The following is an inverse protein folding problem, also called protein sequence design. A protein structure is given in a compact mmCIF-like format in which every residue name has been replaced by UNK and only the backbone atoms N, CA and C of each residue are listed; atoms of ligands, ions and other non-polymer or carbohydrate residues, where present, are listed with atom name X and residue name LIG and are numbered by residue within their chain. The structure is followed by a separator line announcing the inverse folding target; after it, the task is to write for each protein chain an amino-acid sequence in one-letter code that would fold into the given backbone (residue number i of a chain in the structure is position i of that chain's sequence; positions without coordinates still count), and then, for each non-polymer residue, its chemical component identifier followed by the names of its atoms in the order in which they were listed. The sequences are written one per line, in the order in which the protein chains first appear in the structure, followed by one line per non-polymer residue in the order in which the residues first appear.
data_IF_793832943351
#
_entry.id   IF_793832943351
#
_cell.length_a   1.000
_cell.length_b   1.000
_cell.length_c   1.000
_cell.angle_alpha   90.00
_cell.angle_beta   90.00
_cell.angle_gamma   90.00
#
_symmetry.space_group_name_H-M   'P 1'
#
loop_
_entity.id
_entity.type
_entity.pdbx_description
1 polymer ?
#
# COMPACT_ATOMS: atom_id res chain seq x y z
N UNK A 1 -58.51 -58.06 25.15
CA UNK A 1 -58.44 -56.35 25.22
C UNK A 1 -56.76 -56.11 25.28
N UNK A 2 -56.20 -55.62 24.39
CA UNK A 2 -54.86 -54.79 24.04
C UNK A 2 -54.41 -53.71 24.65
N UNK A 3 -53.77 -53.60 25.64
CA UNK A 3 -53.21 -52.19 26.38
C UNK A 3 -51.76 -51.91 25.30
N UNK A 4 -51.70 -51.08 24.25
CA UNK A 4 -50.66 -50.84 23.43
C UNK A 4 -50.07 -49.19 24.11
N UNK A 5 -48.61 -49.55 24.81
CA UNK A 5 -47.89 -48.36 25.19
C UNK A 5 -47.52 -47.76 24.48
N UNK A 6 -47.74 -46.42 23.83
CA UNK A 6 -47.19 -46.13 23.02
C UNK A 6 -46.06 -45.21 23.38
N UNK A 7 -44.82 -45.73 22.68
CA UNK A 7 -43.41 -45.44 23.37
C UNK A 7 -43.59 -43.69 22.62
N UNK A 8 -43.14 -42.36 23.32
CA UNK A 8 -42.72 -41.25 22.53
C UNK A 8 -41.42 -41.20 22.53
N UNK A 9 -40.79 -41.32 21.13
CA UNK A 9 -39.43 -41.28 20.60
C UNK A 9 -39.34 -39.34 20.40
N UNK A 10 -39.10 -38.66 21.04
CA UNK A 10 -38.95 -37.43 20.96
C UNK A 10 -37.32 -37.41 19.92
N UNK A 11 -37.47 -37.11 18.48
CA UNK A 11 -36.38 -36.58 18.07
C UNK A 11 -35.57 -35.19 17.82
N UNK A 12 -34.95 -35.07 19.05
CA UNK A 12 -34.15 -33.71 19.05
C UNK A 12 -33.04 -33.55 17.68
N UNK A 13 -33.84 -32.81 16.96
CA UNK A 13 -32.76 -32.47 16.07
C UNK A 13 -32.21 -31.13 16.02
N UNK A 14 -30.64 -31.42 16.23
CA UNK A 14 -29.91 -30.80 16.63
C UNK A 14 -28.93 -30.20 15.25
N UNK A 15 -29.72 -28.61 15.30
CA UNK A 15 -29.11 -27.82 14.13
C UNK A 15 -27.94 -27.48 14.25
N UNK A 16 -27.11 -27.85 13.67
CA UNK A 16 -25.45 -26.67 13.74
C UNK A 16 -25.80 -25.97 13.03
N UNK A 17 -25.60 -24.85 13.21
CA UNK A 17 -25.48 -23.92 12.83
C UNK A 17 -23.74 -23.98 12.66
N UNK A 18 -23.48 -24.47 11.39
CA UNK A 18 -22.19 -24.34 11.04
C UNK A 18 -21.73 -22.76 10.45
N UNK A 19 -21.10 -22.24 11.58
CA UNK A 19 -20.52 -20.38 10.55
C UNK A 19 -19.11 -20.34 9.56
N UNK A 20 -20.58 -20.91 8.36
CA UNK A 20 -19.41 -20.18 7.08
C UNK A 20 -19.62 -18.91 7.02
N UNK A 21 -18.13 -18.51 7.76
CA UNK A 21 -17.42 -17.84 7.25
C UNK A 21 -17.37 -17.81 5.48
N UNK A 22 -17.87 -17.25 4.76
CA UNK A 22 -17.14 -17.61 3.42
C UNK A 22 -16.37 -16.61 3.26
N UNK A 23 -15.46 -17.17 2.80
CA UNK A 23 -13.96 -16.57 2.37
C UNK A 23 -14.10 -15.94 0.66
N UNK A 24 -14.18 -14.91 1.73
CA UNK A 24 -14.66 -13.85 0.09
C UNK A 24 -13.21 -14.29 -0.63
N UNK A 25 -13.38 -14.25 -2.23
CA UNK A 25 -11.94 -14.48 -2.72
C UNK A 25 -11.49 -13.19 -2.38
N UNK A 26 -9.86 -13.21 -2.67
CA UNK A 26 -8.84 -12.36 -2.07
C UNK A 26 -9.33 -11.49 -3.27
N UNK A 27 -9.67 -9.97 -3.42
CA UNK A 27 -9.59 -9.02 -4.76
C UNK A 27 -8.50 -9.29 -5.54
N UNK A 28 -8.85 -8.92 -6.32
CA UNK A 28 -7.24 -9.08 -7.52
C UNK A 28 -7.38 -7.76 -8.07
N UNK A 29 -6.37 -6.81 -7.26
CA UNK A 29 -6.43 -5.21 -6.79
C UNK A 29 -4.75 -4.77 -7.73
N UNK A 30 -5.20 -3.47 -8.15
CA UNK A 30 -3.74 -3.01 -8.43
C UNK A 30 -2.81 -2.69 -7.40
N UNK A 31 -1.91 -2.59 -7.89
CA UNK A 31 -0.16 -2.16 -6.83
C UNK A 31 0.69 -1.38 -7.03
N UNK A 32 1.61 -0.54 -5.77
CA UNK A 32 2.47 0.30 -6.91
C UNK A 32 3.87 -0.31 -6.77
N UNK A 33 4.40 0.30 -7.75
CA UNK A 33 6.18 -0.33 -7.64
C UNK A 33 6.35 0.94 -7.18
N UNK A 34 7.86 0.81 -6.74
CA UNK A 34 8.72 2.20 -6.31
C UNK A 34 9.09 3.56 -7.62
N UNK A 35 8.85 4.71 -7.46
CA UNK A 35 9.62 5.20 -8.09
C UNK A 35 10.96 5.71 -8.13
N UNK A 36 11.63 5.87 -9.03
CA UNK A 36 13.12 6.30 -9.20
C UNK A 36 13.02 7.41 -10.08
N UNK A 37 14.21 8.13 -9.75
CA UNK A 37 14.04 9.32 -10.44
C UNK A 37 14.64 9.29 -12.00
N UNK A 38 15.19 8.12 -12.53
CA UNK A 38 15.01 8.15 -14.19
C UNK A 38 13.85 7.69 -14.85
N UNK A 39 13.12 7.78 -14.03
CA UNK A 39 11.87 7.71 -14.35
C UNK A 39 11.01 8.86 -15.00
N UNK A 40 10.58 8.84 -15.78
CA UNK A 40 9.88 10.22 -16.75
C UNK A 40 8.39 10.03 -16.21
N UNK A 41 7.64 11.37 -15.63
CA UNK A 41 6.50 11.23 -15.12
C UNK A 41 5.73 12.41 -15.08
N UNK A 42 6.16 13.71 -15.63
CA UNK A 42 5.63 14.83 -16.56
C UNK A 42 4.44 14.17 -17.15
N UNK A 43 3.42 14.82 -17.41
CA UNK A 43 1.96 14.74 -17.60
C UNK A 43 1.90 13.45 -16.80
N UNK A 44 2.36 12.64 -15.95
CA UNK A 44 0.96 11.67 -15.00
C UNK A 44 0.57 12.95 -13.87
N UNK A 45 -0.09 12.15 -13.36
CA UNK A 45 -1.01 12.93 -11.94
C UNK A 45 -0.81 12.16 -11.00
N UNK A 46 -0.56 13.00 -9.63
CA UNK A 46 0.23 13.07 -8.24
C UNK A 46 -0.90 13.31 -7.14
N UNK A 47 -0.80 12.08 -6.68
CA UNK A 47 -1.86 12.04 -5.38
C UNK A 47 -1.53 12.30 -4.03
N UNK A 48 -1.67 13.06 -2.34
CA UNK A 48 -1.37 11.98 -1.61
C UNK A 48 -0.98 10.45 -0.94
N UNK A 49 -0.30 9.94 -0.71
CA UNK A 49 -0.24 8.63 -0.50
C UNK A 49 -0.82 8.54 0.78
N UNK A 50 -2.17 8.10 1.55
CA UNK A 50 -2.45 7.94 2.52
C UNK A 50 -1.80 6.72 3.45
N UNK A 51 -1.79 6.74 5.01
CA UNK A 51 -1.29 5.59 5.70
C UNK A 51 -2.40 5.36 6.47
N UNK A 52 -3.09 4.57 5.54
CA UNK A 52 -4.60 3.93 6.55
C UNK A 52 -4.83 2.45 6.21
N UNK A 53 -6.04 1.88 6.27
CA UNK A 53 -5.83 0.80 5.62
C UNK A 53 -7.52 0.59 4.39
N UNK A 54 -6.38 0.15 3.54
CA UNK A 54 -7.26 0.03 2.05
C UNK A 54 -8.46 -1.05 1.96
N UNK A 55 -9.32 -0.18 2.21
CA UNK A 55 -10.62 -1.05 2.18
C UNK A 55 -11.26 -1.07 0.42
N UNK A 56 -11.43 -2.45 0.00
CA UNK A 56 -12.16 -2.07 -1.36
C UNK A 56 -13.99 -2.41 -1.39
N UNK A 57 -14.18 -1.80 -2.15
CA UNK A 57 -15.93 -2.13 -2.03
C UNK A 57 -16.01 -2.75 -2.82
N UNK A 58 -16.90 -3.40 -3.05
CA UNK A 58 -17.04 -4.22 -4.07
C UNK A 58 -18.97 -4.32 -5.41
N UNK A 59 -18.77 -3.08 -4.29
CA UNK A 59 -20.45 -3.04 -4.95
C UNK A 59 -21.55 -3.13 -3.74
N UNK A 60 -20.84 -4.24 -2.97
CA UNK A 60 -22.16 -4.78 -1.85
C UNK A 60 -21.38 -4.88 -0.42
N UNK A 61 -20.28 -5.49 -0.25
CA UNK A 61 -19.17 -5.05 1.00
C UNK A 61 -18.13 -4.58 1.01
N UNK A 62 -17.25 -4.15 2.37
CA UNK A 62 -16.04 -3.66 2.19
C UNK A 62 -14.93 -4.68 2.80
N UNK A 63 -13.68 -5.02 2.00
CA UNK A 63 -13.04 -5.87 2.09
C UNK A 63 -11.13 -4.93 1.95
N UNK A 64 -10.99 -6.31 3.10
CA UNK A 64 -9.70 -5.20 3.20
C UNK A 64 -8.35 -6.25 1.71
N UNK A 65 -7.77 -5.85 1.78
CA UNK A 65 -6.36 -6.16 0.66
C UNK A 65 -6.46 -7.47 0.43
N UNK A 66 -6.31 -7.78 2.13
CA UNK A 66 -6.23 -9.68 2.26
C UNK A 66 -7.38 -10.53 1.71
N UNK A 67 -8.97 -9.90 0.97
CA UNK A 67 -10.12 -10.85 1.50
C UNK A 67 -10.74 -10.25 2.17
N UNK A 68 -9.90 -9.70 3.52
CA UNK A 68 -11.41 -10.07 4.63
C UNK A 68 -12.01 -9.03 4.96
N UNK A 69 -13.51 -9.39 5.06
CA UNK A 69 -14.62 -8.72 5.24
C UNK A 69 -14.45 -8.14 6.16
N UNK A 70 -14.67 -6.50 6.05
CA UNK A 70 -14.86 -5.80 7.60
C UNK A 70 -15.80 -5.23 7.71
N UNK A 71 -16.80 -5.10 9.30
CA UNK A 71 -17.58 -4.62 9.40
C UNK A 71 -17.73 -3.44 9.43
N UNK A 72 -18.11 -2.18 8.45
CA UNK A 72 -19.08 -0.91 9.17
C UNK A 72 -20.08 -1.13 9.83
N UNK A 73 -20.46 -0.06 10.65
CA UNK A 73 -21.76 0.36 10.81
C UNK A 73 -22.54 0.44 9.61
N UNK A 74 -24.24 0.28 9.50
CA UNK A 74 -24.83 0.48 8.46
C UNK A 74 -24.93 1.77 7.68
N UNK A 75 -24.81 2.69 8.52
CA UNK A 75 -24.82 4.15 8.22
C UNK A 75 -23.81 4.50 7.63
N UNK A 76 -22.57 4.00 7.70
CA UNK A 76 -21.53 4.54 7.35
C UNK A 76 -21.22 4.02 5.52
N UNK A 77 -22.08 2.74 5.41
CA UNK A 77 -21.87 2.29 3.75
C UNK A 77 -23.01 2.55 2.94
N UNK A 78 -24.33 3.64 3.91
CA UNK A 78 -25.27 3.36 3.19
C UNK A 78 -24.49 4.24 2.24
N UNK A 79 -25.87 4.78 1.02
CA UNK A 79 -25.77 5.27 -0.47
C UNK A 79 -24.07 5.29 -1.01
N UNK A 80 -23.35 4.15 -0.54
CA UNK A 80 -22.42 3.00 -1.27
C UNK A 80 -22.62 3.25 -2.72
N UNK A 81 -21.80 3.33 -3.73
CA UNK A 81 -22.21 2.88 -5.01
C UNK A 81 -22.43 1.64 -5.37
N UNK A 82 -23.60 1.17 -6.45
CA UNK A 82 -23.39 -0.31 -6.66
C UNK A 82 -22.20 -1.21 -7.40
N UNK A 83 -21.22 -0.24 -7.73
CA UNK A 83 -20.09 -0.64 -8.30
C UNK A 83 -18.59 -0.63 -7.52
N UNK A 84 -17.69 -1.19 -7.61
CA UNK A 84 -16.65 -1.56 -7.40
C UNK A 84 -15.75 0.05 -6.63
N UNK A 85 -15.58 0.25 -5.54
CA UNK A 85 -14.69 1.58 -5.25
C UNK A 85 -13.19 1.33 -4.55
N UNK A 86 -12.27 1.53 -4.94
CA UNK A 86 -10.76 1.21 -3.71
C UNK A 86 -10.43 2.54 -3.59
N UNK A 87 -10.14 2.32 -2.31
CA UNK A 87 -9.62 3.56 -1.29
C UNK A 87 -8.93 3.28 -0.44
N UNK A 88 -8.78 4.31 0.81
CA UNK A 88 -7.90 4.26 2.00
C UNK A 88 -8.90 4.40 2.91
N UNK A 89 -9.25 3.75 3.82
CA UNK A 89 -10.14 4.05 5.04
C UNK A 89 -9.19 4.75 6.18
N UNK A 90 -9.21 6.08 6.34
CA UNK A 90 -7.88 7.14 7.20
C UNK A 90 -8.96 8.01 7.79
N UNK A 91 -8.16 8.65 8.88
CA UNK A 91 -8.42 9.27 9.70
C UNK A 91 -8.04 11.00 9.42
N UNK A 92 -6.25 10.35 9.78
CA UNK A 92 -5.93 11.54 10.08
C UNK A 92 -4.23 11.13 9.55
N UNK A 93 -3.59 12.24 8.99
CA UNK A 93 -1.82 11.66 9.27
C UNK A 93 -1.56 11.23 10.44
N UNK A 94 -0.77 10.58 10.51
CA UNK A 94 0.01 10.13 11.57
C UNK A 94 -0.09 9.27 12.44
N UNK A 95 -1.57 8.56 12.09
CA UNK A 95 -2.89 7.94 13.02
C UNK A 95 -3.13 6.28 12.68
N UNK A 96 -1.98 5.47 12.13
CA UNK A 96 -1.98 4.12 10.95
C UNK A 96 -2.91 3.56 12.36
N UNK A 97 -2.46 3.29 13.38
CA UNK A 97 -2.36 2.31 14.62
C UNK A 97 -4.18 2.59 14.87
N UNK A 98 -4.38 3.99 15.18
CA UNK A 98 -6.19 3.68 15.39
C UNK A 98 -7.16 3.46 14.41
N UNK A 99 -6.88 4.15 13.04
CA UNK A 99 -7.75 3.64 11.97
C UNK A 99 -7.63 2.36 11.69
N UNK A 100 -6.40 2.01 11.73
CA UNK A 100 -6.15 0.16 11.97
C UNK A 100 -6.84 -0.69 13.22
N UNK A 101 -6.93 0.03 14.36
CA UNK A 101 -7.72 -0.49 15.78
C UNK A 101 -8.99 -0.59 15.40
N UNK A 102 -9.58 0.75 14.90
CA UNK A 102 -11.42 0.74 14.59
C UNK A 102 -11.75 -0.28 13.70
N UNK A 103 -11.00 -0.38 12.58
CA UNK A 103 -11.31 -1.04 11.21
C UNK A 103 -11.22 -3.02 11.42
N UNK A 104 -10.62 -3.10 12.43
CA UNK A 104 -10.27 -4.41 12.84
C UNK A 104 -11.16 -4.82 14.02
N UNK A 105 -12.22 -3.85 14.63
CA UNK A 105 -13.11 -4.34 16.00
C UNK A 105 -14.11 -4.91 15.17
N UNK A 106 -14.37 -6.13 15.67
CA UNK A 106 -15.91 -6.74 15.37
C UNK A 106 -17.01 -6.25 15.45
N UNK A 107 -16.89 -5.61 16.41
CA UNK A 107 -18.81 -5.06 16.82
C UNK A 107 -17.98 -3.73 16.44
N UNK A 108 -18.64 -2.95 15.41
CA UNK A 108 -18.37 -1.45 14.89
C UNK A 108 -18.78 -0.24 16.14
N UNK A 109 -18.06 0.35 16.46
CA UNK A 109 -18.87 1.41 17.61
C UNK A 109 -18.31 3.07 16.74
N UNK A 110 -19.13 3.97 17.57
CA UNK A 110 -18.72 4.79 17.01
C UNK A 110 -17.26 5.76 16.71
N UNK A 111 -16.62 5.45 16.82
CA UNK A 111 -14.70 5.65 16.12
C UNK A 111 -15.22 5.59 14.56
N UNK A 112 -16.03 5.12 14.16
CA UNK A 112 -16.36 5.03 12.89
C UNK A 112 -16.67 6.20 12.09
N UNK A 113 -17.44 6.87 13.46
CA UNK A 113 -17.27 8.78 13.04
C UNK A 113 -16.17 9.61 12.63
N UNK A 114 -14.78 8.76 12.67
CA UNK A 114 -13.79 9.59 12.33
C UNK A 114 -12.92 9.30 11.02
N UNK A 115 -13.74 8.01 10.30
CA UNK A 115 -12.85 7.46 9.28
C UNK A 115 -13.56 8.31 8.20
N UNK A 116 -12.97 8.59 7.12
CA UNK A 116 -12.99 8.57 5.61
C UNK A 116 -13.10 7.36 4.78
N UNK A 117 -13.50 7.35 3.74
CA UNK A 117 -13.14 6.00 2.49
C UNK A 117 -12.67 7.40 1.29
N UNK A 118 -11.24 7.00 1.62
CA UNK A 118 -10.74 8.17 0.26
C UNK A 118 -9.95 6.93 -1.16
N UNK A 119 -11.01 7.28 -2.34
CA UNK A 119 -11.05 6.67 -3.40
C UNK A 119 -10.05 7.01 -4.14
N UNK A 120 -9.41 6.39 -4.50
CA UNK A 120 -8.46 6.31 -5.56
C UNK A 120 -8.44 5.89 -6.91
N UNK A 121 -9.33 4.85 -6.55
CA UNK A 121 -9.74 4.07 -8.30
C UNK A 121 -10.88 3.56 -8.09
N UNK A 122 -11.72 3.14 -9.06
CA UNK A 122 -12.82 2.68 -9.95
C UNK A 122 -12.82 1.55 -10.80
N UNK A 123 -12.47 0.33 -10.15
CA UNK A 123 -12.24 -0.98 -10.90
C UNK A 123 -13.19 -1.02 -11.70
N UNK A 124 -13.12 -1.61 -13.33
CA UNK A 124 -13.52 -2.54 -14.56
C UNK A 124 -14.18 -0.95 -15.06
N UNK A 125 -13.92 0.52 -14.76
CA UNK A 125 -14.43 1.19 -15.79
C UNK A 125 -13.82 1.70 -16.45
N UNK A 126 -14.43 2.10 -17.95
CA UNK A 126 -13.65 2.37 -19.30
C UNK A 126 -12.78 3.60 -19.23
N UNK A 127 -11.92 3.61 -19.77
CA UNK A 127 -10.82 4.78 -20.00
C UNK A 127 -9.91 4.71 -18.72
N UNK A 128 -9.20 6.14 -19.04
CA UNK A 128 -7.85 6.15 -17.82
C UNK A 128 -8.20 6.41 -16.53
N UNK A 129 -7.20 6.72 -15.70
CA UNK A 129 -7.73 6.91 -14.37
C UNK A 129 -8.84 8.12 -14.10
N UNK A 130 -8.64 9.10 -14.67
CA UNK A 130 -9.52 10.18 -14.42
C UNK A 130 -11.21 10.25 -15.06
N UNK A 131 -11.21 9.17 -15.93
CA UNK A 131 -12.66 8.96 -16.84
C UNK A 131 -12.81 8.13 -15.28
N UNK A 132 -12.14 7.22 -15.15
CA UNK A 132 -13.32 6.42 -14.01
C UNK A 132 -13.28 7.12 -12.60
N UNK A 133 -12.43 7.79 -12.35
CA UNK A 133 -13.05 8.64 -10.67
C UNK A 133 -13.91 9.43 -11.30
N UNK A 134 -14.22 10.10 -12.36
CA UNK A 134 -15.40 11.02 -12.99
C UNK A 134 -16.99 9.84 -12.75
N UNK A 135 -16.94 8.87 -12.80
CA UNK A 135 -18.10 7.74 -12.80
C UNK A 135 -18.11 7.97 -11.45
N UNK A 136 -17.76 7.79 -10.30
CA UNK A 136 -17.76 8.27 -8.49
C UNK A 136 -18.39 9.26 -8.74
N UNK A 137 -17.69 10.47 -9.58
CA UNK A 137 -17.54 11.75 -8.92
C UNK A 137 -18.96 12.41 -9.62
N UNK A 138 -19.64 11.71 -10.30
CA UNK A 138 -21.26 12.04 -11.27
C UNK A 138 -22.61 10.97 -10.32
N UNK A 139 -21.87 9.80 -10.09
CA UNK A 139 -22.65 9.37 -8.79
C UNK A 139 -22.73 10.07 -7.44
N UNK A 140 -21.66 10.79 -6.65
CA UNK A 140 -21.57 11.21 -5.58
C UNK A 140 -22.21 12.46 -5.90
N UNK A 141 -22.78 13.40 -6.76
CA UNK A 141 -23.48 14.44 -7.15
C UNK A 141 -25.12 13.68 -7.04
N UNK A 142 -25.46 12.91 -7.09
CA UNK A 142 -26.53 12.71 -7.41
C UNK A 142 -26.90 11.90 -6.27
N UNK A 143 -26.15 11.52 -5.22
CA UNK A 143 -26.23 10.07 -4.09
C UNK A 143 -25.21 11.00 -3.04
N UNK A 144 -25.44 12.20 -2.72
CA UNK A 144 -24.27 12.91 -1.69
C UNK A 144 -24.01 11.88 -0.35
N UNK A 145 -22.31 11.90 0.16
CA UNK A 145 -21.99 11.08 1.02
C UNK A 145 -20.69 11.50 1.48
N UNK A 146 -21.25 11.89 2.98
CA UNK A 146 -19.62 12.48 3.54
C UNK A 146 -18.74 11.60 3.40
N UNK A 147 -19.02 10.09 4.08
CA UNK A 147 -18.20 8.95 4.31
C UNK A 147 -17.04 8.92 2.90
N UNK A 148 -17.67 9.44 2.02
CA UNK A 148 -16.87 8.97 0.58
C UNK A 148 -15.97 10.18 -0.27
N UNK A 149 -14.34 10.20 -0.03
CA UNK A 149 -13.80 11.29 -0.30
C UNK A 149 -13.42 10.66 -1.93
N UNK A 150 -12.96 11.67 -2.67
CA UNK A 150 -12.19 11.37 -4.07
C UNK A 150 -10.80 11.90 -3.59
N UNK A 151 -9.60 11.15 -3.72
CA UNK A 151 -8.23 11.56 -3.49
C UNK A 151 -7.87 12.61 -4.86
N UNK A 152 -7.75 14.18 -4.62
CA UNK A 152 -7.52 15.00 -5.58
C UNK A 152 -6.45 14.38 -6.28
N UNK A 153 -6.54 14.61 -8.01
CA UNK A 153 -5.04 13.90 -9.03
C UNK A 153 -4.89 15.33 -9.37
N UNK A 154 -3.32 16.04 -9.26
CA UNK A 154 -2.31 16.42 -9.34
C UNK A 154 -2.11 16.71 -10.68
N UNK A 155 -1.93 16.93 -11.85
CA UNK A 155 -0.90 16.95 -13.21
C UNK A 155 0.38 17.44 -12.69
N UNK A 156 1.40 16.71 -12.95
CA UNK A 156 2.89 16.77 -12.69
C UNK A 156 3.07 17.37 -14.03
N UNK A 157 3.63 18.79 -13.88
CA UNK A 157 4.24 19.82 -14.95
C UNK A 157 5.55 19.58 -15.09
N UNK A 158 6.80 19.62 -13.42
CA UNK A 158 7.41 19.02 -13.76
C UNK A 158 8.28 18.19 -12.68
N UNK A 159 9.41 17.58 -12.69
CA UNK A 159 9.76 16.86 -11.44
C UNK A 159 9.80 17.32 -10.08
N UNK A 160 10.08 19.02 -10.27
CA UNK A 160 10.65 19.55 -8.99
C UNK A 160 9.55 20.08 -8.23
N UNK A 161 8.13 20.34 -8.88
CA UNK A 161 6.64 20.13 -8.25
C UNK A 161 6.48 18.94 -7.51
N UNK A 162 6.67 17.83 -8.61
CA UNK A 162 6.61 16.35 -7.37
C UNK A 162 7.61 16.86 -6.25
N UNK A 163 8.80 16.98 -6.35
CA UNK A 163 9.62 16.79 -5.40
C UNK A 163 9.23 17.74 -4.22
N UNK A 164 8.98 19.56 -4.14
CA UNK A 164 8.29 20.18 -3.46
C UNK A 164 6.84 19.91 -2.99
N UNK A 165 5.61 18.64 -3.57
CA UNK A 165 4.50 18.28 -3.24
C UNK A 165 4.96 17.12 -1.95
N UNK A 166 6.16 16.30 -2.17
CA UNK A 166 6.27 15.02 -1.49
C UNK A 166 7.13 15.96 -0.21
N UNK A 167 7.92 16.77 -0.28
CA UNK A 167 8.51 17.51 0.71
C UNK A 167 7.46 18.04 1.65
N UNK A 168 6.12 18.79 0.97
CA UNK A 168 5.34 19.24 1.80
C UNK A 168 4.48 18.08 2.35
N UNK A 169 3.98 17.26 1.51
CA UNK A 169 3.28 16.15 2.27
C UNK A 169 4.31 15.81 3.60
N UNK A 170 5.34 15.31 3.40
CA UNK A 170 6.52 14.72 4.51
C UNK A 170 6.18 15.73 5.56
N UNK A 171 6.37 16.96 5.19
CA UNK A 171 6.40 17.89 6.24
C UNK A 171 5.65 17.98 7.00
N UNK A 172 4.13 17.77 6.76
CA UNK A 172 2.98 17.95 7.20
C UNK A 172 2.83 16.21 7.61
N UNK A 173 3.83 15.64 7.98
CA UNK A 173 3.77 13.98 8.32
C UNK A 173 2.79 13.07 7.93
N UNK A 174 2.45 13.52 6.09
CA UNK A 174 2.15 12.56 5.18
C UNK A 174 3.32 11.80 5.37
N UNK A 175 2.27 10.51 4.69
CA UNK A 175 3.65 9.07 4.21
C UNK A 175 4.05 9.32 2.96
N UNK A 176 3.67 10.35 1.94
CA UNK A 176 4.83 10.38 0.50
C UNK A 176 3.54 10.14 -0.32
N UNK A 177 3.85 10.18 -1.65
CA UNK A 177 2.92 10.64 -2.56
C UNK A 177 2.68 9.33 -3.69
N UNK A 178 1.93 9.40 -4.18
CA UNK A 178 1.52 8.64 -5.53
C UNK A 178 1.31 9.08 -7.19
N UNK A 179 2.50 8.81 -7.94
CA UNK A 179 2.18 9.08 -9.20
C UNK A 179 1.74 8.11 -10.26
N UNK A 180 0.52 8.03 -10.98
CA UNK A 180 0.13 7.79 -11.75
C UNK A 180 0.33 7.86 -13.31
N UNK A 181 -0.22 7.27 -14.07
CA UNK A 181 -0.21 7.54 -15.78
C UNK A 181 -1.30 8.18 -15.87
N UNK A 182 -1.97 8.79 -16.09
CA UNK A 182 -3.52 9.11 -16.30
C UNK A 182 -4.23 7.98 -17.58
N UNK A 183 -3.61 7.99 -18.63
CA UNK A 183 -4.07 7.28 -19.40
C UNK A 183 -4.36 5.51 -19.70
N UNK A 184 -3.50 4.92 -18.34
CA UNK A 184 -3.80 3.66 -18.25
C UNK A 184 -4.58 3.15 -18.18
N UNK A 185 -5.47 2.20 -18.91
CA UNK A 185 -6.80 1.21 -18.21
C UNK A 185 -6.53 0.58 -16.97
N UNK A 186 -7.42 0.43 -16.72
CA UNK A 186 -7.35 -0.48 -15.08
C UNK A 186 -7.16 -1.81 -15.95
N UNK A 187 -5.80 -2.15 -14.43
CA UNK A 187 -5.14 -3.25 -14.73
C UNK A 187 -4.78 -3.78 -12.91
N UNK A 188 -4.58 -5.59 -12.84
CA UNK A 188 -4.26 -5.85 -11.31
C UNK A 188 -3.11 -5.95 -11.17
N UNK A 189 -2.13 -6.37 -10.48
CA UNK A 189 -0.96 -6.34 -10.10
C UNK A 189 0.37 -5.43 -10.01
N UNK A 190 1.51 -5.36 -9.90
CA UNK A 190 2.05 -4.80 -9.67
C UNK A 190 2.47 -3.85 -11.24
N UNK A 191 2.09 -2.47 -11.26
CA UNK A 191 2.21 -1.52 -12.57
C UNK A 191 3.44 -0.70 -12.43
N UNK A 192 4.07 -0.52 -13.51
CA UNK A 192 4.89 0.83 -13.83
C UNK A 192 4.14 1.66 -14.19
N UNK A 193 2.94 1.69 -14.34
CA UNK A 193 2.13 2.73 -15.39
C UNK A 193 1.67 3.24 -13.43
N UNK A 194 2.04 2.85 -12.10
CA UNK A 194 1.65 3.50 -10.28
C UNK A 194 2.50 3.08 -9.49
N UNK A 195 3.80 4.53 -9.11
CA UNK A 195 4.73 4.87 -8.24
C UNK A 195 4.11 4.91 -6.91
N UNK A 196 4.55 4.81 -6.19
CA UNK A 196 4.77 5.17 -4.87
C UNK A 196 6.16 6.19 -4.68
N UNK A 197 5.91 7.06 -4.29
CA UNK A 197 7.15 8.15 -3.76
C UNK A 197 7.49 8.26 -2.69
N UNK A 198 8.56 7.81 -2.35
CA UNK A 198 8.91 8.10 -1.26
C UNK A 198 10.32 9.03 -1.05
N UNK A 199 10.17 9.71 0.27
CA UNK A 199 11.40 10.20 0.60
C UNK A 199 12.50 9.75 0.56
N UNK A 200 13.83 9.60 0.19
CA UNK A 200 14.54 8.53 0.90
C UNK A 200 16.05 10.09 1.14
N UNK A 201 17.10 9.27 1.94
CA UNK A 201 18.02 10.36 2.42
C UNK A 201 19.18 9.38 1.55
N UNK A 202 20.28 9.85 1.13
CA UNK A 202 21.43 9.27 0.87
C UNK A 202 23.00 9.94 1.64
N UNK A 203 23.40 8.85 1.78
CA UNK A 203 25.36 9.02 2.42
C UNK A 203 25.71 7.92 1.95
N UNK A 204 27.24 7.73 2.88
CA UNK A 204 28.27 7.46 1.93
C UNK A 204 28.64 6.02 3.16
N UNK A 205 29.20 4.93 2.84
CA UNK A 205 29.96 4.15 3.59
C UNK A 205 30.89 3.56 2.49
N UNK A 206 31.83 3.16 3.52
CA UNK A 206 32.87 2.18 3.20
C UNK A 206 32.56 0.83 3.26
N UNK A 207 32.82 0.45 2.55
CA UNK A 207 33.03 -1.44 1.95
C UNK A 207 34.22 -2.27 3.12
N UNK A 208 33.41 -2.54 4.17
CA UNK A 208 34.35 -3.63 4.85
C UNK A 208 34.09 -5.00 4.45
N UNK A 209 33.30 -5.58 3.48
CA UNK A 209 33.74 -7.45 3.11
C UNK A 209 32.69 -7.27 2.19
N UNK A 210 32.75 -8.26 1.44
CA UNK A 210 31.47 -8.72 0.59
C UNK A 210 31.24 -10.37 0.92
N UNK A 211 29.68 -9.89 1.29
CA UNK A 211 29.01 -11.17 1.36
C UNK A 211 28.19 -12.38 1.03
N UNK A 212 28.38 -13.38 0.57
CA UNK A 212 28.03 -14.46 -0.56
C UNK A 212 26.56 -14.25 -0.47
N UNK A 213 26.18 -14.22 -1.65
CA UNK A 213 24.52 -14.54 -2.23
C UNK A 213 24.11 -15.85 -1.73
N UNK A 214 22.56 -15.80 -2.09
CA UNK A 214 21.77 -17.48 -1.61
C UNK A 214 21.16 -17.46 -2.98
N UNK A 215 20.07 -18.48 -3.12
CA UNK A 215 19.77 -18.72 -4.19
C UNK A 215 20.02 -18.34 -5.84
N UNK A 216 19.09 -17.11 -6.41
CA UNK A 216 19.65 -16.49 -7.70
C UNK A 216 21.33 -16.42 -7.89
N UNK A 217 21.51 -16.12 -6.14
CA UNK A 217 23.07 -15.52 -6.43
C UNK A 217 24.02 -16.06 -5.94
N UNK A 218 23.49 -17.37 -5.95
CA UNK A 218 24.73 -18.52 -4.91
C UNK A 218 26.01 -18.03 -6.33
N UNK A 219 26.67 -18.33 -5.44
CA UNK A 219 28.66 -17.77 -6.45
C UNK A 219 28.82 -16.52 -6.72
N UNK A 220 27.86 -15.48 -5.84
CA UNK A 220 27.93 -14.44 -6.59
C UNK A 220 28.06 -13.28 -5.63
N UNK A 221 27.60 -11.70 -5.02
CA UNK A 221 27.94 -11.59 -4.06
C UNK A 221 26.41 -11.13 -3.69
N UNK A 222 26.36 -11.40 -3.00
CA UNK A 222 24.86 -11.01 -2.28
C UNK A 222 24.17 -9.33 -1.38
N UNK A 223 25.25 -9.62 -0.40
CA UNK A 223 25.03 -7.65 0.16
C UNK A 223 26.66 -7.46 -0.10
N UNK A 224 27.35 -6.32 0.46
CA UNK A 224 28.12 -6.04 1.06
C UNK A 224 28.05 -5.16 2.43
N UNK A 225 29.00 -5.54 3.26
CA UNK A 225 29.59 -4.86 4.96
C UNK A 225 29.48 -3.45 4.62
N UNK A 226 29.34 -2.72 4.71
CA UNK A 226 30.04 -1.30 4.62
C UNK A 226 29.71 -0.45 6.22
N UNK A 227 30.36 0.59 6.29
CA UNK A 227 30.52 1.42 7.71
C UNK A 227 30.64 2.81 7.23
N UNK A 228 29.89 3.61 8.25
CA UNK A 228 29.38 4.96 7.43
C UNK A 228 30.57 5.73 7.96
N UNK A 229 30.90 7.16 7.63
CA UNK A 229 31.52 7.99 8.82
C UNK A 229 31.29 8.57 10.40
N UNK A 230 30.19 8.30 10.77
CA UNK A 230 29.74 7.98 11.69
C UNK A 230 29.81 6.59 12.68
N UNK A 231 30.70 5.81 11.72
CA UNK A 231 31.35 4.78 12.71
C UNK A 231 30.07 3.27 12.92
N UNK A 232 28.69 3.59 11.57
CA UNK A 232 27.71 2.89 12.24
C UNK A 232 27.97 1.73 10.69
N UNK A 233 27.78 0.15 10.98
CA UNK A 233 28.03 -0.43 10.23
C UNK A 233 26.96 -0.92 9.55
N UNK A 234 26.46 -1.46 8.51
CA UNK A 234 25.36 -2.03 7.67
C UNK A 234 25.61 -2.81 6.65
N UNK A 235 24.68 -3.41 6.33
CA UNK A 235 24.48 -4.54 5.38
C UNK A 235 23.75 -4.17 4.00
N UNK A 236 23.94 -4.15 2.87
CA UNK A 236 23.14 -3.59 1.56
C UNK A 236 23.41 -4.47 0.83
N UNK A 237 22.02 -5.16 0.56
CA UNK A 237 22.06 -6.27 -0.33
C UNK A 237 21.17 -5.75 -1.88
N UNK A 238 20.45 -4.61 -1.75
CA UNK A 238 19.72 -4.10 -2.56
C UNK A 238 20.02 -2.88 -3.14
N UNK A 239 19.98 -2.67 -5.05
CA UNK A 239 20.30 -1.84 -5.83
C UNK A 239 21.55 -2.18 -7.20
N UNK A 240 22.56 -3.43 -6.33
CA UNK A 240 23.33 -3.93 -7.27
C UNK A 240 22.15 -4.61 -7.92
N UNK A 241 22.69 -4.54 -9.73
CA UNK A 241 22.79 -4.71 -11.05
C UNK A 241 23.47 -5.89 -11.23
N UNK A 242 23.27 -7.07 -12.30
CA UNK A 242 24.12 -8.09 -11.89
C UNK A 242 25.29 -8.26 -12.22
N UNK A 243 25.85 -7.04 -12.69
CA UNK A 243 27.20 -7.05 -13.17
C UNK A 243 27.68 -7.05 -12.07
N UNK A 244 27.25 -5.77 -10.89
CA UNK A 244 27.87 -5.28 -9.71
C UNK A 244 27.96 -6.24 -8.73
N UNK A 245 27.14 -7.77 -8.89
CA UNK A 245 27.37 -9.21 -8.51
C UNK A 245 28.23 -9.54 -8.38
N UNK A 246 28.58 -10.22 -10.37
CA UNK A 246 29.77 -10.49 -10.58
C UNK A 246 31.06 -9.96 -10.16
N UNK A 247 30.89 -8.60 -10.14
CA UNK A 247 32.02 -7.51 -9.82
C UNK A 247 31.90 -6.59 -8.58
N UNK A 248 31.67 -7.27 -7.60
CA UNK A 248 31.32 -6.14 -6.76
C UNK A 248 32.38 -5.01 -6.29
N UNK A 249 31.87 -4.10 -5.82
CA UNK A 249 32.78 -2.43 -5.10
C UNK A 249 33.17 -3.63 -4.44
N UNK A 250 35.10 -3.17 -4.90
CA UNK A 250 36.64 -3.37 -3.38
C UNK A 250 36.02 -3.10 -2.42
N UNK A 251 36.78 -3.82 -1.56
CA UNK A 251 36.99 -3.38 -0.35
C UNK A 251 37.39 -2.13 0.11
N UNK A 252 37.19 -1.34 0.38
CA UNK A 252 38.08 -0.16 0.91
C UNK A 252 37.61 0.95 0.18
N UNK A 253 36.92 0.59 -1.00
CA UNK A 253 35.53 1.59 -1.73
C UNK A 253 34.71 2.15 -1.06
N UNK A 254 34.43 3.77 -1.48
CA UNK A 254 33.05 4.37 -0.78
C UNK A 254 32.22 4.16 -1.73
N UNK A 255 30.94 3.77 -1.43
CA UNK A 255 29.94 4.03 -1.66
C UNK A 255 28.53 4.45 -1.48
N UNK A 256 27.83 5.28 -2.36
CA UNK A 256 26.94 5.98 -1.81
C UNK A 256 25.33 5.04 -2.09
N UNK A 257 24.86 5.62 -1.31
CA UNK A 257 23.36 4.55 -1.06
C UNK A 257 22.04 5.28 0.26
N UNK A 258 20.95 4.98 -1.02
CA UNK A 258 20.20 5.60 -0.34
C UNK A 258 19.09 4.79 0.99
N UNK A 259 18.56 5.33 1.77
CA UNK A 259 17.76 5.08 2.98
C UNK A 259 16.35 5.78 3.36
N UNK A 260 15.80 5.67 4.17
CA UNK A 260 14.07 5.73 3.93
C UNK A 260 13.55 6.45 5.28
N UNK A 261 14.93 6.83 6.41
CA UNK A 261 15.18 7.17 7.46
C UNK A 261 15.46 6.16 8.31
N UNK A 262 14.73 6.29 10.25
CA UNK A 262 15.77 5.51 10.81
C UNK A 262 14.56 4.20 11.69
N UNK A 263 14.67 3.23 11.96
CA UNK A 263 14.16 1.97 12.85
C UNK A 263 14.53 2.75 14.40
N UNK A 264 13.34 2.27 15.13
CA UNK A 264 13.34 2.63 16.53
C UNK A 264 14.90 2.04 17.29
N UNK A 265 15.44 1.16 16.93
CA UNK A 265 17.07 0.64 17.18
C UNK A 265 17.90 1.79 16.43
N UNK A 266 17.73 2.61 15.44
CA UNK A 266 18.17 3.80 14.99
C UNK A 266 18.96 3.22 13.86
N UNK A 267 19.15 1.69 13.38
CA UNK A 267 19.00 1.41 12.01
C UNK A 267 18.28 1.76 10.89
N UNK A 268 19.74 2.36 9.63
CA UNK A 268 18.81 2.55 8.54
C UNK A 268 17.81 1.65 8.02
N UNK A 269 16.45 2.33 7.51
CA UNK A 269 15.66 1.65 6.89
C UNK A 269 15.86 1.12 5.37
N UNK A 270 15.98 -0.04 5.18
CA UNK A 270 15.73 -0.52 3.53
C UNK A 270 17.05 0.73 2.68
N UNK A 271 18.07 0.13 2.94
CA UNK A 271 19.37 0.75 2.43
C UNK A 271 19.38 -0.16 1.04
N UNK A 272 19.89 0.94 -0.17
CA UNK A 272 19.70 0.80 -1.04
C UNK A 272 20.92 1.67 -2.15
N UNK A 273 22.15 0.00 -2.72
CA UNK A 273 23.23 1.12 -3.45
C UNK A 273 22.18 1.47 -4.58
N UNK A 274 23.26 3.16 -4.62
CA UNK A 274 22.95 3.78 -5.79
C UNK A 274 24.02 3.17 -6.91
N UNK A 275 25.75 3.82 -6.12
CA UNK A 275 26.67 4.25 -7.01
C UNK A 275 28.21 3.56 -6.05
N UNK A 276 29.23 3.15 -6.86
CA UNK A 276 30.74 3.67 -6.50
C UNK A 276 30.98 5.28 -6.24
N UNK A 277 31.46 5.86 -5.24
CA UNK A 277 31.95 7.13 -5.64
C UNK A 277 33.60 7.01 -6.35
N UNK A 278 33.25 8.35 -7.10
CA UNK A 278 34.72 8.70 -8.14
C UNK A 278 35.46 9.11 -6.86
N UNK A 279 36.88 8.41 -6.95
CA UNK A 279 38.40 9.49 -5.95
C UNK A 279 38.17 10.72 -6.09
#
# INVERSE_FOLDING_TARGET
MSAAVINRVILLITVMLGSFAGLANKPDLFLLKTYDDSKEVVGWVMSEKLDGVRGFWNGQELLTRGGYKLNPPLWFVQQYPPFAVDGELWTKRDDFENVSSIVRTQLPDDRWKQITHNIFEVPNQPGGLLKRLDVLRAYLYKNPNSNIQIIPQTQINTKTQLAEFLKEVVGNKGEGVVVRNPDTLYQTGRLSSALKVKKYFDTECTVLGILPGKGKYKGLMGSVLCQTSAGKQLKIGSGFKDKDRANPPAIGSKITFKYYGFTNKGNFKYPVYLRVRPE
#
